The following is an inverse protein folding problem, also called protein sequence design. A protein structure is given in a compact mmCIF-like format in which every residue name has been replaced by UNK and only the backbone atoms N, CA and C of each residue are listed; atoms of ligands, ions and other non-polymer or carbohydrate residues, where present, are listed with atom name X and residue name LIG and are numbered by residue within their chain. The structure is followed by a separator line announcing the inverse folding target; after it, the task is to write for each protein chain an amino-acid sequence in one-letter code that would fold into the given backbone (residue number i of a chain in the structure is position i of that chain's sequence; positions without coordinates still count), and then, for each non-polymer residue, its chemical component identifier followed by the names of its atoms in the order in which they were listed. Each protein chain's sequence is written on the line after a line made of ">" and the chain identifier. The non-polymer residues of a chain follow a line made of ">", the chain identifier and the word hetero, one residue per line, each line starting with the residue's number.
data_IF_840988162032
#
_entry.id   IF_840988162032
#
_cell.length_a   1.000
_cell.length_b   1.000
_cell.length_c   1.000
_cell.angle_alpha   90.00
_cell.angle_beta   90.00
_cell.angle_gamma   90.00
#
_symmetry.space_group_name_H-M   'P 1'
#
loop_
_entity.id
_entity.type
_entity.pdbx_description
1 polymer ?
#
# COMPACT_ATOMS: atom_id res chain seq x y z
N UNK A 1 -20.61 26.55 5.07
CA UNK A 1 -21.98 27.72 4.49
C UNK A 1 -23.26 26.74 5.77
N UNK A 2 -24.27 28.10 5.96
CA UNK A 2 -25.33 27.07 6.54
C UNK A 2 -26.32 28.01 5.91
N UNK A 3 -27.42 26.90 5.99
CA UNK A 3 -28.85 27.47 4.96
C UNK A 3 -30.20 27.12 5.45
N UNK A 4 -30.92 27.89 5.68
CA UNK A 4 -32.22 26.90 5.94
C UNK A 4 -31.91 25.65 7.07
N UNK A 5 -31.22 25.58 8.19
CA UNK A 5 -31.31 24.40 9.30
C UNK A 5 -30.46 23.46 8.45
N UNK A 6 -29.89 23.58 7.42
CA UNK A 6 -28.54 23.05 6.37
C UNK A 6 -27.31 23.27 6.71
N UNK A 7 -26.45 22.55 7.04
CA UNK A 7 -24.93 22.66 6.98
C UNK A 7 -24.18 21.78 5.50
N UNK A 8 -23.76 23.07 4.97
CA UNK A 8 -23.20 22.46 3.47
C UNK A 8 -21.98 22.51 3.91
N UNK A 9 -20.84 21.73 4.16
CA UNK A 9 -19.54 21.26 4.18
C UNK A 9 -19.11 20.63 2.88
N UNK A 10 -17.84 21.23 2.53
CA UNK A 10 -17.37 20.58 1.37
C UNK A 10 -16.29 19.45 1.92
N UNK A 11 -16.42 18.34 1.70
CA UNK A 11 -16.43 17.05 2.37
C UNK A 11 -14.82 16.33 1.51
N UNK A 12 -15.09 16.58 0.11
CA UNK A 12 -13.46 16.31 -0.49
C UNK A 12 -13.60 16.98 -1.87
N UNK A 13 -12.58 16.68 -2.71
CA UNK A 13 -12.07 16.99 -4.08
C UNK A 13 -12.22 15.40 -4.57
N UNK A 14 -13.22 15.32 -5.29
CA UNK A 14 -13.41 14.25 -5.96
C UNK A 14 -13.05 14.18 -7.56
N UNK A 15 -12.47 13.35 -8.30
CA UNK A 15 -12.18 13.48 -9.49
C UNK A 15 -14.02 13.66 -10.48
N UNK A 16 -13.95 14.57 -11.20
CA UNK A 16 -15.30 14.99 -11.73
C UNK A 16 -15.51 14.64 -13.23
N UNK A 17 -14.57 13.86 -13.26
CA UNK A 17 -14.67 13.27 -15.06
C UNK A 17 -13.53 13.60 -15.70
N UNK A 18 -12.33 13.63 -14.96
CA UNK A 18 -11.03 13.81 -16.27
C UNK A 18 -11.13 13.19 -17.52
N UNK A 19 -10.29 14.15 -18.59
CA UNK A 19 -10.22 13.28 -19.61
C UNK A 19 -8.69 12.24 -19.45
N UNK A 20 -8.51 11.18 -20.00
CA UNK A 20 -7.39 10.46 -20.11
C UNK A 20 -7.16 10.03 -21.46
N UNK A 21 -5.80 10.39 -21.79
CA UNK A 21 -4.92 9.45 -22.72
C UNK A 21 -3.75 8.64 -22.60
N UNK A 22 -4.44 7.13 -22.38
CA UNK A 22 -3.16 6.36 -22.22
C UNK A 22 -3.00 5.35 -23.62
N UNK A 23 -1.60 5.07 -23.01
CA UNK A 23 -0.76 4.11 -24.40
C UNK A 23 -0.78 3.02 -23.68
N UNK A 24 -1.41 1.77 -24.34
CA UNK A 24 -1.65 0.56 -24.18
C UNK A 24 -0.45 -0.02 -24.79
N UNK A 25 0.75 -1.06 -24.36
CA UNK A 25 1.32 -1.69 -23.80
C UNK A 25 1.07 -3.41 -23.76
N UNK A 26 1.32 -3.98 -25.15
CA UNK A 26 0.54 -5.42 -24.85
C UNK A 26 1.67 -6.50 -24.26
N UNK A 27 1.77 -7.03 -23.05
CA UNK A 27 2.31 -7.88 -22.69
C UNK A 27 2.67 -9.19 -23.27
N UNK A 28 1.06 -9.13 -23.74
CA UNK A 28 1.02 -11.22 -24.79
C UNK A 28 1.74 -10.91 -26.16
N UNK A 29 2.07 -12.17 -26.83
CA UNK A 29 2.47 -12.46 -28.31
C UNK A 29 1.83 -11.78 -29.25
N UNK A 30 2.63 -11.49 -30.20
CA UNK A 30 1.59 -10.62 -31.32
C UNK A 30 1.39 -9.17 -31.54
N UNK A 31 0.81 -8.58 -29.96
CA UNK A 31 0.18 -7.64 -29.96
C UNK A 31 1.10 -5.74 -30.43
N UNK A 32 0.50 -5.23 -30.92
CA UNK A 32 1.16 -3.90 -30.88
C UNK A 32 0.53 -2.66 -30.47
N UNK A 33 1.58 -1.90 -29.55
CA UNK A 33 1.27 -0.69 -28.76
C UNK A 33 0.00 0.05 -29.74
N UNK A 34 -0.90 0.97 -28.89
CA UNK A 34 -2.40 1.34 -29.61
C UNK A 34 -2.64 1.94 -27.96
N UNK A 35 -3.50 3.33 -28.34
CA UNK A 35 -4.08 4.55 -27.52
C UNK A 35 -5.55 4.03 -27.22
N UNK A 36 -5.74 4.64 -26.17
CA UNK A 36 -7.31 4.64 -25.41
C UNK A 36 -7.42 5.97 -24.75
N UNK A 37 -8.74 6.06 -25.35
CA UNK A 37 -8.75 7.32 -24.73
C UNK A 37 -10.02 7.03 -24.05
N UNK A 38 -10.36 7.42 -22.46
CA UNK A 38 -11.32 7.68 -21.52
C UNK A 38 -11.45 8.87 -20.66
N UNK A 39 -12.75 8.94 -19.89
CA UNK A 39 -12.85 9.37 -18.88
C UNK A 39 -13.08 8.54 -17.21
N UNK A 40 -12.39 9.49 -16.73
CA UNK A 40 -12.82 9.21 -15.01
C UNK A 40 -14.46 8.59 -14.60
N UNK A 41 -14.78 7.91 -14.17
CA UNK A 41 -16.20 7.29 -13.82
C UNK A 41 -16.21 6.80 -15.09
N UNK A 42 -16.06 6.44 -16.31
CA UNK A 42 -16.47 6.10 -17.78
C UNK A 42 -15.41 4.44 -17.75
N UNK A 43 -16.06 3.85 -18.92
CA UNK A 43 -15.45 2.54 -19.39
C UNK A 43 -15.20 2.33 -20.38
N UNK A 44 -14.40 2.01 -21.62
CA UNK A 44 -14.45 1.06 -22.60
C UNK A 44 -14.45 -0.25 -22.43
N UNK A 45 -14.64 -0.68 -23.91
CA UNK A 45 -13.79 -2.37 -24.21
C UNK A 45 -12.67 -2.05 -24.33
N UNK A 46 -11.59 -2.91 -23.67
CA UNK A 46 -10.72 -3.34 -23.70
C UNK A 46 -10.00 -4.37 -24.70
N UNK A 47 -9.43 -4.29 -25.96
CA UNK A 47 -9.30 -5.44 -26.83
C UNK A 47 -7.88 -5.62 -26.84
N UNK A 48 -7.27 -6.69 -26.37
CA UNK A 48 -5.68 -6.78 -26.56
C UNK A 48 -5.95 -8.09 -27.68
N UNK A 49 -5.06 -7.29 -28.44
CA UNK A 49 -4.76 -8.12 -29.81
C UNK A 49 -3.94 -9.66 -29.52
N UNK A 50 -4.72 -10.56 -29.10
CA UNK A 50 -4.27 -12.12 -29.19
C UNK A 50 -5.73 -13.03 -28.36
N UNK A 51 -6.40 -13.15 -28.85
CA UNK A 51 -7.46 -14.26 -28.70
C UNK A 51 -8.14 -14.59 -27.69
N UNK A 52 -8.20 -13.77 -26.77
CA UNK A 52 -8.69 -14.16 -24.94
C UNK A 52 -8.73 -13.09 -23.97
N UNK A 53 -10.27 -13.29 -23.84
CA UNK A 53 -10.70 -12.35 -23.17
C UNK A 53 -11.25 -10.68 -23.43
N UNK A 54 -12.70 -10.88 -23.60
CA UNK A 54 -13.19 -9.29 -23.49
C UNK A 54 -13.08 -8.84 -22.19
N UNK A 55 -12.66 -7.86 -22.35
CA UNK A 55 -12.12 -7.05 -20.56
C UNK A 55 -12.97 -5.45 -20.91
N UNK A 56 -13.61 -5.36 -19.85
CA UNK A 56 -13.71 -3.83 -19.45
C UNK A 56 -12.75 -3.15 -19.00
N UNK A 57 -12.41 -1.90 -19.28
CA UNK A 57 -11.86 -1.03 -18.71
C UNK A 57 -12.43 -0.26 -18.23
N UNK A 58 -12.60 0.27 -16.94
CA UNK A 58 -12.89 0.79 -16.12
C UNK A 58 -11.76 2.09 -15.59
N UNK A 59 -12.22 3.16 -15.63
CA UNK A 59 -11.33 4.38 -15.33
C UNK A 59 -11.95 4.96 -13.68
N UNK A 60 -11.15 4.69 -12.93
CA UNK A 60 -11.95 4.75 -11.60
C UNK A 60 -10.84 6.14 -10.64
N UNK A 61 -9.71 6.71 -11.08
CA UNK A 61 -9.22 8.04 -10.74
C UNK A 61 -8.01 8.63 -11.40
N UNK A 62 -7.99 9.80 -11.39
CA UNK A 62 -6.39 10.37 -11.25
C UNK A 62 -5.97 11.13 -10.47
N UNK A 63 -5.08 10.76 -9.83
CA UNK A 63 -3.77 11.55 -9.03
C UNK A 63 -3.05 12.31 -9.87
N UNK A 64 -3.13 13.50 -10.08
CA UNK A 64 -1.91 14.37 -10.58
C UNK A 64 -0.64 14.48 -9.54
N UNK A 65 -0.58 14.49 -8.42
CA UNK A 65 0.35 14.56 -7.61
C UNK A 65 0.23 13.73 -6.42
N UNK A 66 1.41 12.71 -6.60
CA UNK A 66 1.41 11.55 -5.17
C UNK A 66 2.34 11.87 -4.17
N UNK A 67 2.65 12.26 -2.72
CA UNK A 67 3.40 12.51 -2.30
C UNK A 67 3.82 10.78 -1.06
N UNK A 68 3.96 10.18 -1.52
CA UNK A 68 4.58 9.11 -0.95
C UNK A 68 5.56 8.54 0.46
N UNK A 69 5.62 7.69 1.45
CA UNK A 69 6.69 7.76 2.26
C UNK A 69 7.47 6.39 1.53
N UNK A 70 8.47 6.88 0.83
CA UNK A 70 9.33 5.87 0.52
C UNK A 70 10.28 4.71 1.11
N UNK A 71 10.79 5.43 2.65
CA UNK A 71 11.58 4.62 3.56
C UNK A 71 10.92 3.57 4.10
N UNK A 72 9.52 3.33 3.68
CA UNK A 72 8.95 2.16 4.39
C UNK A 72 8.87 0.99 3.48
N UNK A 73 8.92 0.88 2.28
CA UNK A 73 8.66 0.03 1.20
C UNK A 73 9.96 -0.77 0.55
N UNK A 74 11.01 -0.08 0.92
CA UNK A 74 12.29 -1.43 0.27
C UNK A 74 12.18 -2.45 1.20
N UNK A 75 11.86 -2.61 2.84
CA UNK A 75 11.59 -3.33 3.32
C UNK A 75 10.49 -4.56 3.86
N UNK A 76 9.70 -3.67 3.12
CA UNK A 76 8.47 -4.59 3.37
C UNK A 76 7.93 -5.63 2.00
N UNK A 77 8.81 -5.69 0.97
CA UNK A 77 8.59 -6.67 -0.19
C UNK A 77 9.42 -7.94 -0.45
N UNK A 78 10.82 -7.99 0.61
CA UNK A 78 11.49 -9.17 0.57
C UNK A 78 11.03 -10.02 1.30
N UNK A 79 10.17 -10.50 1.68
CA UNK A 79 9.64 -11.27 2.53
C UNK A 79 8.48 -12.22 2.45
N UNK A 80 8.01 -12.57 0.98
CA UNK A 80 7.31 -13.31 1.05
C UNK A 80 7.54 -14.84 1.28
N UNK A 81 8.68 -15.47 1.90
CA UNK A 81 8.64 -16.64 1.88
C UNK A 81 9.13 -16.55 3.32
N UNK A 82 8.63 -17.40 4.17
CA UNK A 82 9.05 -18.13 5.61
C UNK A 82 10.54 -18.28 5.90
N UNK A 83 11.31 -17.36 5.93
CA UNK A 83 12.89 -17.27 6.57
C UNK A 83 12.64 -17.16 7.99
N UNK A 84 13.18 -18.03 8.68
CA UNK A 84 13.43 -18.14 10.22
C UNK A 84 14.57 -18.10 10.80
N UNK A 85 15.78 -17.15 9.95
CA UNK A 85 16.60 -17.16 10.45
C UNK A 85 17.07 -15.48 9.86
N UNK A 86 16.59 -14.51 10.33
CA UNK A 86 16.53 -13.44 10.68
C UNK A 86 16.27 -12.36 12.13
N UNK A 87 16.31 -12.95 13.08
CA UNK A 87 15.99 -12.61 14.15
C UNK A 87 16.39 -10.70 14.65
N UNK A 88 16.16 -9.69 14.20
CA UNK A 88 16.49 -8.70 14.20
C UNK A 88 16.49 -7.86 15.63
N UNK A 89 17.41 -8.32 16.31
CA UNK A 89 18.17 -7.58 17.38
C UNK A 89 18.37 -6.35 17.79
N UNK A 90 18.50 -6.49 16.93
CA UNK A 90 18.59 -4.80 16.97
C UNK A 90 16.93 -3.95 17.32
N UNK A 91 15.83 -4.26 16.08
CA UNK A 91 14.57 -3.59 16.88
C UNK A 91 13.71 -3.71 17.97
N UNK A 92 14.03 -5.22 18.11
CA UNK A 92 13.87 -5.82 19.36
C UNK A 92 14.41 -4.51 20.89
N UNK A 93 15.45 -4.07 20.52
CA UNK A 93 16.40 -3.62 21.63
C UNK A 93 15.55 -2.36 22.34
N UNK A 94 15.31 -1.67 20.81
CA UNK A 94 15.05 -0.60 21.18
C UNK A 94 13.10 -0.09 21.58
N UNK A 95 12.50 -1.53 21.21
CA UNK A 95 11.25 -1.57 21.51
C UNK A 95 10.70 -1.62 23.50
N UNK A 96 11.54 -1.68 24.22
CA UNK A 96 12.02 -1.89 25.27
C UNK A 96 12.56 -0.64 26.50
N UNK A 97 12.99 0.21 26.02
CA UNK A 97 13.40 1.38 26.04
C UNK A 97 11.96 2.10 26.51
N UNK A 98 11.38 2.81 27.63
CA UNK A 98 10.40 3.07 27.52
C UNK A 98 10.57 4.50 27.53
N UNK A 99 10.14 4.87 25.98
CA UNK A 99 9.44 6.50 26.10
C UNK A 99 8.19 6.64 25.19
N UNK A 100 7.03 6.81 25.75
CA UNK A 100 5.47 7.00 25.21
C UNK A 100 5.71 7.50 23.40
N UNK A 101 6.71 7.99 22.94
CA UNK A 101 6.68 8.60 21.77
C UNK A 101 6.88 7.26 20.41
N UNK A 102 6.42 7.27 19.64
CA UNK A 102 6.85 6.59 18.33
C UNK A 102 8.11 7.57 17.85
N UNK A 103 9.10 6.93 17.91
CA UNK A 103 10.38 7.56 17.59
C UNK A 103 9.93 7.56 15.96
N UNK A 104 9.75 8.75 15.33
CA UNK A 104 9.37 9.06 13.86
C UNK A 104 9.86 8.04 12.90
N UNK A 105 9.55 6.66 12.23
CA UNK A 105 9.95 6.87 10.82
C UNK A 105 10.29 7.67 10.31
N UNK A 106 11.52 7.49 9.97
CA UNK A 106 12.48 8.37 8.91
C UNK A 106 10.78 8.69 7.44
N UNK A 107 10.84 10.41 7.32
CA UNK A 107 9.70 10.38 6.35
C UNK A 107 10.23 10.72 5.15
N UNK A 108 10.72 9.61 4.35
CA UNK A 108 11.34 9.93 2.90
C UNK A 108 9.94 10.62 2.20
N UNK A 109 9.26 11.76 2.11
CA UNK A 109 8.21 11.97 1.35
C UNK A 109 8.55 12.18 -0.04
N UNK A 110 8.09 11.40 -1.01
CA UNK A 110 8.71 11.77 -2.29
C UNK A 110 7.48 12.01 -3.45
N UNK A 111 7.50 12.68 -4.17
CA UNK A 111 6.77 13.10 -4.97
C UNK A 111 6.90 11.98 -6.12
N UNK A 112 5.87 10.81 -6.24
CA UNK A 112 6.26 9.86 -7.37
C UNK A 112 5.07 10.25 -8.54
N UNK A 113 4.49 11.70 -8.44
CA UNK A 113 4.34 11.99 -10.04
C UNK A 113 2.74 11.55 -10.16
N UNK A 114 2.26 11.60 -11.66
CA UNK A 114 0.91 11.21 -11.59
C UNK A 114 0.43 9.67 -11.57
N UNK A 115 -0.61 9.46 -11.24
CA UNK A 115 -0.66 8.31 -11.12
C UNK A 115 -2.69 7.84 -11.43
N UNK A 116 -2.58 6.95 -12.30
CA UNK A 116 -3.98 6.39 -12.42
C UNK A 116 -4.47 5.29 -11.68
N UNK A 117 -5.78 5.37 -11.52
CA UNK A 117 -6.40 3.92 -10.74
C UNK A 117 -7.40 3.29 -12.10
N UNK A 118 -7.17 2.34 -12.35
CA UNK A 118 -8.57 1.63 -13.32
C UNK A 118 -8.98 0.13 -12.55
N UNK A 119 -9.68 -0.18 -13.19
CA UNK A 119 -9.92 -1.83 -13.21
C UNK A 119 -10.35 -2.97 -14.06
N UNK A 120 -9.96 -3.69 -14.33
CA UNK A 120 -10.47 -4.77 -15.31
C UNK A 120 -11.75 -5.50 -15.03
N UNK A 121 -12.21 -5.72 -15.38
CA UNK A 121 -13.73 -6.76 -15.26
C UNK A 121 -13.32 -7.62 -16.64
N UNK A 122 -13.85 -8.77 -16.28
CA UNK A 122 -13.89 -10.15 -17.32
C UNK A 122 -15.50 -10.32 -17.38
N UNK A 123 -15.83 -11.24 -18.50
CA UNK A 123 -16.86 -11.42 -18.73
C UNK A 123 -17.51 -12.25 -17.94
N UNK A 124 -16.86 -12.80 -16.96
CA UNK A 124 -17.68 -13.21 -15.39
C UNK A 124 -18.12 -12.13 -14.49
N UNK A 125 -18.02 -11.09 -14.74
CA UNK A 125 -17.93 -9.83 -13.66
C UNK A 125 -16.66 -9.83 -12.19
N UNK A 126 -15.82 -10.18 -12.64
CA UNK A 126 -14.91 -10.10 -11.71
C UNK A 126 -13.86 -9.01 -12.16
N UNK A 127 -13.59 -8.12 -11.39
CA UNK A 127 -12.62 -7.09 -11.55
C UNK A 127 -11.41 -6.83 -10.36
N UNK A 128 -10.72 -6.72 -10.95
CA UNK A 128 -9.41 -6.36 -10.77
C UNK A 128 -8.75 -4.76 -10.14
N UNK A 129 -8.27 -4.67 -9.49
CA UNK A 129 -7.92 -2.96 -9.42
C UNK A 129 -6.32 -3.25 -9.56
N UNK A 130 -6.11 -1.83 -10.67
CA UNK A 130 -4.76 -1.71 -10.78
C UNK A 130 -4.65 -0.08 -10.23
N UNK A 131 -3.26 0.44 -9.91
CA UNK A 131 -2.98 1.75 -9.63
C UNK A 131 -1.12 1.77 -10.37
N UNK A 132 -1.42 2.63 -11.56
CA UNK A 132 -0.17 2.96 -11.60
C UNK A 132 0.68 4.11 -12.19
N UNK A 133 2.00 4.37 -11.32
CA UNK A 133 2.90 5.64 -11.20
C UNK A 133 3.17 5.92 -12.57
N UNK A 134 3.83 7.33 -12.94
CA UNK A 134 3.88 7.60 -14.05
C UNK A 134 5.09 8.61 -13.69
N UNK A 135 5.56 8.42 -12.82
CA UNK A 135 7.32 8.80 -12.44
C UNK A 135 8.23 7.99 -11.98
N UNK A 136 9.12 7.88 -12.30
CA UNK A 136 10.32 6.68 -11.40
C UNK A 136 10.45 6.95 -10.46
N UNK A 137 10.43 5.38 -9.33
CA UNK A 137 11.13 6.05 -8.13
C UNK A 137 12.63 5.37 -7.61
N UNK A 138 13.09 5.97 -6.97
CA UNK A 138 13.51 5.26 -6.40
C UNK A 138 13.87 4.39 -5.21
N UNK A 139 13.85 3.07 -5.50
CA UNK A 139 13.86 1.77 -4.35
C UNK A 139 15.20 0.86 -4.38
N UNK A 140 15.72 1.33 -3.05
CA UNK A 140 16.97 0.17 -3.02
C UNK A 140 17.90 0.34 -4.09
N UNK A 141 18.34 1.63 -4.32
CA UNK A 141 19.46 2.33 -5.27
C UNK A 141 19.11 2.39 -6.50
N UNK A 142 17.55 1.76 -7.04
CA UNK A 142 17.68 1.76 -8.36
C UNK A 142 16.24 2.33 -8.80
N UNK A 143 16.20 3.15 -10.25
CA UNK A 143 14.99 3.60 -10.51
C UNK A 143 14.16 2.63 -11.13
N UNK A 144 13.02 2.39 -10.77
CA UNK A 144 12.01 2.28 -10.96
C UNK A 144 10.40 2.64 -11.37
N UNK A 145 9.43 2.07 -12.47
CA UNK A 145 8.34 2.13 -12.60
C UNK A 145 7.43 1.73 -11.78
N UNK A 146 6.05 1.78 -11.18
CA UNK A 146 5.50 0.93 -10.62
C UNK A 146 3.92 0.56 -10.80
N UNK A 147 3.58 -0.31 -11.43
CA UNK A 147 2.40 -0.94 -11.61
C UNK A 147 1.88 -1.98 -11.01
N UNK A 148 1.04 -1.32 -9.90
CA UNK A 148 -0.35 -2.06 -8.91
C UNK A 148 -1.34 -2.75 -9.22
N UNK A 149 -1.33 -3.92 -8.96
CA UNK A 149 -2.65 -4.70 -9.05
C UNK A 149 -2.98 -5.47 -7.50
N UNK A 150 -4.01 -5.29 -7.06
CA UNK A 150 -4.73 -6.02 -6.19
C UNK A 150 -6.30 -6.71 -6.83
N UNK A 151 -6.49 -7.94 -6.26
CA UNK A 151 -7.64 -8.36 -6.75
C UNK A 151 -9.25 -8.35 -5.66
N UNK A 152 -9.00 -7.77 -4.64
CA UNK A 152 -9.77 -7.72 -3.79
C UNK A 152 -9.06 -5.93 -2.94
N UNK A 153 -10.30 -4.96 -3.04
CA UNK A 153 -10.25 -3.84 -1.82
C UNK A 153 -9.49 -3.97 -0.92
N UNK A 154 -9.75 -4.90 0.04
CA UNK A 154 -9.19 -5.64 1.32
C UNK A 154 -7.70 -5.55 1.54
N UNK A 155 -6.97 -6.08 -0.18
CA UNK A 155 -5.64 -6.59 0.08
C UNK A 155 -5.00 -5.20 -0.28
N UNK A 156 -3.49 -5.60 -0.68
CA UNK A 156 -2.73 -4.11 -0.24
C UNK A 156 -2.18 -4.42 -2.07
N UNK A 157 -1.61 -3.24 -2.34
CA UNK A 157 -1.66 -3.65 -3.58
C UNK A 157 -0.20 -3.84 -3.87
N UNK A 158 0.07 -5.12 -4.52
CA UNK A 158 1.65 -5.71 -5.11
C UNK A 158 1.89 -5.29 -6.31
N UNK A 159 3.03 -4.30 -6.31
CA UNK A 159 3.75 -4.03 -7.22
C UNK A 159 4.55 -4.58 -8.09
N UNK A 160 4.80 -4.72 -9.75
CA UNK A 160 5.71 -4.87 -10.74
C UNK A 160 6.57 -3.23 -10.25
N UNK A 161 7.27 -3.96 -10.64
CA UNK A 161 8.77 -2.93 -10.36
C UNK A 161 9.12 -3.33 -12.23
N UNK A 162 9.62 -2.03 -13.03
CA UNK A 162 9.83 -1.56 -13.95
C UNK A 162 11.07 -1.14 -14.19
N UNK A 163 12.25 -1.56 -14.61
CA UNK A 163 13.64 -1.25 -14.16
C UNK A 163 13.65 0.27 -15.61
N UNK A 164 14.12 1.15 -14.96
CA UNK A 164 14.36 2.24 -16.09
C UNK A 164 15.49 2.13 -16.70
N UNK A 165 15.61 2.35 -18.26
CA UNK A 165 16.50 2.28 -19.18
C UNK A 165 16.91 3.28 -19.23
N UNK A 166 18.60 3.20 -19.99
CA UNK A 166 19.27 4.66 -19.99
C UNK A 166 18.45 6.16 -20.09
N UNK A 167 17.79 5.83 -20.89
CA UNK A 167 16.57 7.24 -21.86
C UNK A 167 15.92 7.78 -19.87
N UNK A 168 15.70 7.16 -19.25
CA UNK A 168 14.84 7.24 -18.20
C UNK A 168 13.45 6.13 -18.17
N UNK A 169 13.27 5.53 -19.32
CA UNK A 169 11.91 5.38 -19.94
C UNK A 169 11.54 3.64 -19.34
N UNK A 170 10.55 3.13 -20.22
CA UNK A 170 10.70 1.86 -19.67
C UNK A 170 10.79 1.19 -20.89
N UNK A 171 10.92 1.29 -22.11
CA UNK A 171 10.99 1.18 -23.44
C UNK A 171 12.17 -0.02 -23.34
N UNK A 172 13.41 0.55 -22.81
CA UNK A 172 14.33 -0.93 -22.84
C UNK A 172 13.71 -2.20 -22.17
N UNK A 173 12.72 -2.17 -21.20
CA UNK A 173 12.29 -3.30 -20.57
C UNK A 173 11.12 -3.64 -21.51
N UNK A 174 10.34 -2.90 -22.00
CA UNK A 174 9.08 -3.33 -22.67
C UNK A 174 9.76 -4.21 -23.74
N UNK A 175 10.89 -4.01 -24.39
CA UNK A 175 11.44 -4.46 -25.95
C UNK A 175 11.93 -5.58 -25.33
N UNK A 176 12.08 -5.97 -24.54
CA UNK A 176 13.02 -7.07 -23.74
C UNK A 176 12.00 -8.08 -23.41
N UNK A 177 10.67 -7.34 -22.83
CA UNK A 177 9.56 -8.49 -22.64
C UNK A 177 9.02 -8.72 -23.59
N UNK A 178 8.56 -8.18 -25.08
CA UNK A 178 8.06 -8.37 -26.30
C UNK A 178 8.87 -9.65 -26.86
N UNK A 179 10.34 -9.70 -26.70
CA UNK A 179 11.52 -10.43 -27.72
C UNK A 179 11.19 -11.64 -26.91
N UNK A 180 10.91 -11.36 -25.92
CA UNK A 180 10.96 -12.69 -24.61
C UNK A 180 9.80 -13.55 -24.97
N UNK A 181 8.52 -12.77 -25.20
CA UNK A 181 7.30 -13.70 -26.20
C UNK A 181 7.40 -13.83 -27.06
N UNK A 182 8.38 -13.78 -27.99
CA UNK A 182 8.56 -13.94 -29.35
C UNK A 182 9.75 -15.72 -29.85
N UNK A 183 8.58 -16.29 -30.03
CA UNK A 183 9.37 -18.07 -30.06
C UNK A 183 10.62 -17.52 -31.07
N UNK A 184 10.78 -16.72 -32.38
CA UNK A 184 11.51 -16.52 -33.05
C UNK A 184 13.01 -16.27 -32.61
N UNK A 185 12.64 -14.66 -31.91
CA UNK A 185 14.11 -13.94 -31.09
C UNK A 185 14.42 -15.10 -30.38
N UNK A 186 13.45 -15.96 -28.96
CA UNK A 186 14.28 -16.70 -28.00
C UNK A 186 15.27 -17.97 -28.63
N UNK A 187 14.54 -18.36 -30.07
CA UNK A 187 15.76 -19.43 -30.52
C UNK A 187 17.11 -18.43 -30.84
N UNK A 188 16.67 -17.61 -31.85
CA UNK A 188 18.24 -16.88 -31.94
C UNK A 188 18.84 -16.62 -30.68
N UNK A 189 18.48 -15.80 -29.91
CA UNK A 189 18.88 -15.70 -28.73
C UNK A 189 19.82 -16.53 -27.80
N UNK A 190 19.06 -17.95 -27.94
CA UNK A 190 19.80 -18.85 -27.30
C UNK A 190 20.53 -19.73 -28.64
N UNK A 191 20.50 -19.38 -29.80
CA UNK A 191 21.57 -19.88 -30.43
C UNK A 191 23.29 -19.11 -30.53
N UNK A 192 22.81 -17.64 -30.30
CA UNK A 192 24.13 -16.55 -30.21
C UNK A 192 24.48 -17.04 -29.00
N UNK A 193 24.34 -17.29 -27.73
CA UNK A 193 24.51 -17.85 -26.48
C UNK A 193 25.29 -19.05 -26.69
N UNK A 194 24.86 -20.67 -27.30
CA UNK A 194 25.13 -20.99 -27.63
C UNK A 194 26.62 -20.80 -28.08
N UNK A 195 26.84 -20.31 -29.40
CA UNK A 195 27.41 -20.28 -29.82
C UNK A 195 28.92 -19.37 -29.06
N UNK A 196 28.54 -18.70 -28.42
CA UNK A 196 29.59 -17.82 -27.54
C UNK A 196 29.96 -18.69 -25.99
N UNK A 197 29.48 -19.35 -25.38
CA UNK A 197 29.66 -19.84 -24.74
C UNK A 197 29.80 -20.96 -24.67
N UNK A 198 30.17 -22.16 -26.09
CA UNK A 198 31.02 -23.04 -26.19
C UNK A 198 32.16 -22.86 -25.97
N UNK A 199 32.99 -23.83 -25.49
CA UNK A 199 34.52 -23.59 -25.50
C UNK A 199 34.94 -23.68 -26.89
N UNK A 200 35.88 -23.21 -26.97
CA UNK A 200 37.01 -23.98 -28.81
C UNK A 200 37.21 -25.35 -28.61
N UNK A 201 37.55 -25.79 -27.96
CA UNK A 201 37.83 -27.62 -27.48
C UNK A 201 36.92 -27.75 -27.92
N UNK A 202 35.71 -27.90 -27.76
CA UNK A 202 34.48 -28.80 -27.37
C UNK A 202 33.27 -28.29 -28.02
N UNK A 203 33.28 -28.06 -29.64
CA UNK A 203 32.23 -27.98 -30.45
C UNK A 203 31.03 -28.93 -29.98
N UNK A 204 31.21 -29.96 -29.60
CA UNK A 204 29.83 -30.91 -29.48
C UNK A 204 28.79 -30.40 -28.77
N UNK A 205 29.68 -29.82 -27.32
CA UNK A 205 28.82 -29.30 -26.56
C UNK A 205 27.61 -27.80 -26.83
N UNK A 206 27.84 -26.99 -28.09
CA UNK A 206 26.94 -26.23 -28.57
C UNK A 206 25.27 -26.48 -28.76
N UNK A 207 24.98 -27.77 -29.71
CA UNK A 207 24.02 -28.27 -29.69
C UNK A 207 23.48 -28.54 -27.94
N UNK A 208 23.76 -29.03 -27.11
CA UNK A 208 23.52 -29.25 -25.94
C UNK A 208 23.16 -28.49 -25.07
N UNK A 209 23.88 -27.43 -24.71
CA UNK A 209 23.92 -25.88 -24.47
C UNK A 209 22.77 -25.38 -25.21
N UNK A 210 22.69 -25.35 -26.87
CA UNK A 210 20.81 -24.34 -26.95
C UNK A 210 20.24 -25.19 -26.46
N UNK A 211 20.13 -26.54 -26.59
CA UNK A 211 18.55 -27.12 -26.35
C UNK A 211 18.67 -26.82 -24.99
N UNK A 212 19.05 -26.66 -23.86
CA UNK A 212 18.89 -26.71 -22.18
C UNK A 212 18.87 -24.79 -22.11
N UNK A 213 19.63 -23.95 -23.23
CA UNK A 213 19.39 -22.66 -22.90
C UNK A 213 17.72 -22.25 -23.46
N UNK A 214 17.39 -23.50 -24.57
CA UNK A 214 16.02 -22.89 -25.01
C UNK A 214 15.31 -23.41 -23.71
N UNK A 215 15.28 -24.57 -23.41
CA UNK A 215 14.43 -24.48 -22.05
C UNK A 215 14.23 -24.19 -21.40
N UNK A 216 15.42 -23.89 -20.58
CA UNK A 216 15.32 -22.61 -19.38
C UNK A 216 14.66 -21.47 -20.29
N UNK A 217 15.12 -20.71 -21.01
CA UNK A 217 14.36 -19.21 -21.64
C UNK A 217 12.77 -19.73 -21.93
N UNK A 218 12.35 -20.67 -22.48
CA UNK A 218 10.56 -21.19 -22.57
C UNK A 218 10.41 -21.09 -21.35
N UNK A 219 10.51 -22.00 -20.44
CA UNK A 219 9.83 -22.22 -19.27
C UNK A 219 9.93 -20.39 -18.29
N UNK A 220 11.12 -19.53 -18.83
CA UNK A 220 11.28 -18.37 -17.59
C UNK A 220 10.15 -17.53 -18.59
N UNK A 221 9.99 -17.41 -19.60
CA UNK A 221 9.10 -17.07 -20.96
C UNK A 221 7.57 -17.53 -20.43
N UNK A 222 7.33 -18.44 -19.72
CA UNK A 222 5.89 -18.81 -19.47
C UNK A 222 5.29 -19.99 -20.58
N UNK A 223 6.06 -19.57 -21.72
CA UNK A 223 6.37 -20.44 -23.22
C UNK A 223 5.64 -21.99 -23.33
N UNK A 224 6.71 -22.78 -22.05
CA UNK A 224 6.54 -23.98 -21.76
C UNK A 224 5.89 -24.03 -20.14
N UNK A 225 5.16 -25.13 -20.13
CA UNK A 225 5.00 -25.27 -18.45
C UNK A 225 5.76 -26.59 -18.36
N UNK A 226 5.74 -26.52 -17.02
CA UNK A 226 7.01 -28.35 -15.88
C UNK A 226 5.38 -28.51 -15.71
N UNK A 227 5.21 -29.97 -15.88
CA UNK A 227 4.11 -30.77 -14.85
C UNK A 227 4.47 -30.52 -13.58
N UNK A 228 3.72 -30.46 -12.76
CA UNK A 228 3.54 -30.29 -11.28
C UNK A 228 4.32 -31.55 -10.64
N UNK A 229 5.24 -31.69 -9.94
CA UNK A 229 5.40 -32.75 -8.69
C UNK A 229 4.30 -33.75 -8.57
N UNK A 230 4.11 -34.69 -7.92
CA UNK A 230 3.13 -35.51 -7.27
C UNK A 230 2.92 -35.12 -5.98
N UNK A 231 4.53 -34.31 -5.44
CA UNK A 231 4.24 -33.59 -4.35
C UNK A 231 3.69 -32.72 -3.94
N UNK A 232 4.15 -31.74 -4.94
CA UNK A 232 2.80 -30.27 -5.28
C UNK A 232 1.71 -30.33 -5.66
N UNK A 233 1.19 -31.64 -6.59
CA UNK A 233 -0.12 -31.40 -6.62
C UNK A 233 -0.68 -31.87 -5.62
N UNK A 234 -0.37 -32.78 -4.56
CA UNK A 234 -0.64 -33.30 -3.17
C UNK A 234 -0.87 -32.02 -2.31
N UNK A 235 0.40 -31.05 -2.47
CA UNK A 235 0.21 -29.81 -1.23
C UNK A 235 -0.90 -28.60 -2.33
N UNK A 236 -1.61 -28.83 -3.42
CA UNK A 236 -2.32 -27.98 -3.83
C UNK A 236 -1.63 -26.47 -4.67
N UNK A 237 -0.52 -26.95 -4.75
CA UNK A 237 0.88 -25.90 -5.53
C UNK A 237 -0.23 -25.36 -6.89
N UNK A 238 -0.10 -24.35 -7.22
CA UNK A 238 -0.15 -23.99 -8.87
C UNK A 238 1.01 -24.22 -9.40
N UNK A 239 0.70 -24.27 -10.57
CA UNK A 239 2.23 -24.18 -12.01
C UNK A 239 2.21 -22.52 -11.69
N UNK A 240 3.74 -22.58 -12.18
CA UNK A 240 4.45 -20.98 -12.05
C UNK A 240 3.42 -20.46 -13.58
N UNK A 241 3.09 -19.30 -14.00
CA UNK A 241 2.78 -19.17 -15.49
C UNK A 241 4.06 -18.43 -16.02
N UNK A 242 5.58 -18.36 -15.23
CA UNK A 242 6.86 -18.14 -15.75
C UNK A 242 7.51 -17.64 -14.98
N UNK A 243 8.69 -17.10 -15.54
CA UNK A 243 9.51 -16.69 -14.15
C UNK A 243 10.48 -17.24 -13.54
N UNK A 244 11.34 -16.89 -12.65
CA UNK A 244 11.94 -17.38 -11.65
C UNK A 244 11.56 -18.64 -11.31
N UNK A 245 10.29 -18.74 -11.01
CA UNK A 245 9.38 -19.32 -10.23
C UNK A 245 8.95 -20.52 -10.63
N UNK A 246 8.64 -20.33 -11.88
CA UNK A 246 8.84 -21.86 -12.70
C UNK A 246 10.22 -22.33 -13.36
N UNK A 247 11.58 -21.72 -13.40
CA UNK A 247 12.50 -22.48 -12.73
C UNK A 247 12.62 -23.28 -11.95
N UNK A 248 12.36 -22.52 -10.70
CA UNK A 248 12.33 -23.12 -9.53
C UNK A 248 11.69 -24.53 -9.44
N UNK A 249 10.34 -24.67 -9.73
CA UNK A 249 9.56 -25.83 -9.83
C UNK A 249 10.15 -26.75 -11.06
N UNK A 250 11.01 -26.55 -12.02
CA UNK A 250 11.64 -27.19 -12.65
C UNK A 250 13.09 -28.16 -11.98
N UNK A 251 13.63 -27.15 -11.76
CA UNK A 251 14.43 -28.07 -11.12
C UNK A 251 14.50 -28.75 -9.57
N UNK A 252 13.26 -28.48 -9.08
CA UNK A 252 12.34 -29.02 -8.03
C UNK A 252 12.32 -30.37 -8.25
N UNK A 253 11.73 -30.48 -9.30
CA UNK A 253 10.33 -31.74 -9.86
C UNK A 253 11.77 -32.87 -10.63
N UNK A 254 12.67 -32.13 -11.14
CA UNK A 254 13.78 -32.52 -12.14
C UNK A 254 14.66 -32.86 -12.04
N UNK A 255 15.54 -32.60 -10.92
CA UNK A 255 17.10 -32.46 -9.82
C UNK A 255 16.47 -32.92 -8.69
N UNK A 256 17.70 -34.07 -8.66
CA UNK A 256 17.89 -34.41 -6.97
C UNK A 256 18.06 -33.55 -6.06
N UNK A 257 17.96 -33.87 -4.87
CA UNK A 257 18.62 -32.56 -3.70
C UNK A 257 19.77 -31.95 -3.99
N UNK A 258 21.02 -32.93 -3.66
CA UNK A 258 21.92 -33.00 -3.72
C UNK A 258 22.42 -31.98 -4.83
N UNK A 259 21.93 -32.12 -6.20
CA UNK A 259 22.34 -31.55 -7.15
C UNK A 259 21.87 -29.84 -7.25
N UNK A 260 20.58 -29.98 -6.81
CA UNK A 260 19.77 -29.32 -7.18
C UNK A 260 20.70 -27.82 -7.24
N UNK A 261 21.21 -27.01 -6.43
CA UNK A 261 22.34 -25.83 -6.06
C UNK A 261 23.16 -25.85 -7.29
N UNK A 262 23.57 -26.99 -7.28
CA UNK A 262 24.65 -26.87 -8.63
C UNK A 262 23.69 -26.60 -10.19
N UNK A 263 22.96 -26.73 -10.21
CA UNK A 263 22.24 -26.90 -11.58
C UNK A 263 21.85 -25.52 -11.44
N UNK A 264 20.69 -25.07 -10.50
CA UNK A 264 20.08 -23.71 -10.29
C UNK A 264 21.10 -22.78 -10.55
N UNK A 265 22.36 -22.89 -10.31
CA UNK A 265 23.35 -21.69 -10.94
C UNK A 265 23.60 -21.86 -12.08
N UNK A 266 23.45 -23.18 -12.97
CA UNK A 266 23.83 -23.24 -14.11
C UNK A 266 23.16 -22.92 -15.44
N UNK A 267 21.39 -22.96 -14.82
CA UNK A 267 20.34 -22.44 -15.10
C UNK A 267 20.44 -21.34 -15.29
N UNK A 268 20.66 -20.21 -14.37
CA UNK A 268 20.28 -18.96 -14.06
C UNK A 268 21.76 -18.45 -15.09
N UNK A 269 22.81 -18.78 -14.46
CA UNK A 269 24.02 -18.15 -15.63
C UNK A 269 23.20 -18.27 -17.19
N UNK A 270 23.15 -19.38 -17.70
CA UNK A 270 22.54 -19.83 -19.01
C UNK A 270 21.08 -18.70 -19.38
N UNK A 271 20.04 -18.62 -18.40
CA UNK A 271 19.33 -17.95 -18.68
C UNK A 271 19.79 -16.51 -18.62
N UNK A 272 20.52 -15.56 -17.94
CA UNK A 272 21.09 -14.32 -17.90
C UNK A 272 21.76 -13.86 -19.37
N UNK A 273 22.70 -15.14 -19.86
CA UNK A 273 23.30 -14.99 -21.13
C UNK A 273 22.32 -15.08 -22.27
N UNK A 274 21.35 -15.81 -22.21
CA UNK A 274 20.16 -15.78 -23.31
C UNK A 274 19.39 -14.58 -23.19
N UNK A 275 18.96 -14.04 -21.95
CA UNK A 275 18.62 -12.65 -21.83
C UNK A 275 19.55 -11.76 -22.54
N UNK A 276 20.69 -11.85 -22.05
CA UNK A 276 21.29 -10.73 -22.75
C UNK A 276 21.43 -10.74 -24.32
N UNK A 277 21.28 -11.45 -24.64
CA UNK A 277 21.27 -12.09 -26.52
C UNK A 277 20.40 -11.38 -26.59
N UNK A 278 19.03 -11.72 -25.99
CA UNK A 278 17.73 -11.57 -26.35
C UNK A 278 17.58 -9.91 -26.65
N UNK A 279 17.98 -9.40 -25.61
CA UNK A 279 18.09 -7.70 -25.51
C UNK A 279 19.16 -7.16 -26.86
N UNK A 280 20.24 -7.66 -26.95
CA UNK A 280 20.68 -7.65 -27.71
C UNK A 280 20.11 -7.51 -29.26
N UNK A 281 19.09 -8.64 -29.47
CA UNK A 281 18.04 -8.83 -31.02
C UNK A 281 17.27 -7.61 -30.58
N UNK A 282 16.74 -7.50 -29.73
CA UNK A 282 14.97 -6.45 -29.49
C UNK A 282 15.85 -5.00 -29.91
N UNK A 283 17.02 -4.82 -29.24
CA UNK A 283 17.90 -3.36 -30.18
C UNK A 283 17.70 -3.48 -31.41
N UNK A 284 18.90 -4.30 -31.58
CA UNK A 284 18.90 -4.41 -33.36
C UNK A 284 17.87 -4.18 -34.28
N UNK A 285 16.80 -5.45 -33.82
CA UNK A 285 15.68 -4.97 -34.74
C UNK A 285 15.00 -3.22 -34.59
N UNK A 286 15.52 -2.78 -33.36
CA UNK A 286 14.87 -1.31 -33.03
C UNK A 286 15.71 -0.40 -33.69
N UNK A 287 16.92 -0.83 -34.56
CA UNK A 287 18.04 -0.02 -35.07
C UNK A 287 18.61 0.80 -33.87
N UNK A 288 18.82 0.34 -33.18
CA UNK A 288 19.17 0.80 -31.67
C UNK A 288 20.68 0.62 -31.05
N UNK A 289 22.21 1.48 -31.03
CA UNK A 289 22.82 0.70 -30.68
C UNK A 289 23.03 -0.49 -29.66
N UNK A 290 23.99 -1.43 -29.78
CA UNK A 290 24.19 -2.79 -28.59
C UNK A 290 24.28 -2.31 -27.51
N UNK A 291 23.99 -3.18 -26.68
CA UNK A 291 24.83 -2.67 -25.17
C UNK A 291 25.63 -3.07 -24.97
N UNK A 292 26.69 -1.64 -24.26
CA UNK A 292 27.92 -2.11 -23.68
C UNK A 292 27.71 -2.88 -22.48
N UNK A 293 28.44 -3.97 -22.39
CA UNK A 293 29.29 -4.50 -21.30
C UNK A 293 29.74 -3.63 -20.38
N UNK A 294 29.05 -3.31 -19.60
CA UNK A 294 29.10 -2.18 -18.48
C UNK A 294 28.62 -2.39 -17.25
N UNK A 295 28.69 -1.60 -16.06
CA UNK A 295 28.17 -2.03 -14.54
C UNK A 295 26.64 -1.93 -15.03
N UNK A 296 26.55 -0.64 -15.74
CA UNK A 296 24.84 0.31 -15.74
C UNK A 296 24.01 -1.34 -16.44
N UNK A 297 24.16 -1.60 -17.69
CA UNK A 297 23.86 -2.49 -18.10
C UNK A 297 23.89 -3.69 -17.25
N UNK A 298 25.10 -4.27 -16.95
CA UNK A 298 24.70 -5.56 -15.81
C UNK A 298 23.57 -5.19 -14.52
N UNK A 299 23.67 -3.67 -13.76
CA UNK A 299 22.10 -3.77 -13.01
C UNK A 299 21.12 -3.72 -13.66
N UNK A 300 20.90 -3.04 -14.82
CA UNK A 300 19.26 -3.34 -15.77
C UNK A 300 19.02 -4.75 -15.97
N UNK A 301 20.23 -5.28 -16.79
CA UNK A 301 19.86 -6.58 -17.14
C UNK A 301 19.19 -7.36 -15.19
N UNK A 302 19.92 -7.66 -14.27
CA UNK A 302 19.56 -8.09 -13.23
C UNK A 302 18.31 -7.31 -12.82
N UNK A 303 17.63 -6.40 -12.83
CA UNK A 303 16.79 -5.97 -12.55
C UNK A 303 15.65 -6.38 -13.66
N UNK A 304 15.79 -6.19 -14.94
CA UNK A 304 15.02 -6.73 -15.82
C UNK A 304 14.49 -8.24 -15.80
N UNK A 305 15.76 -8.87 -15.25
CA UNK A 305 15.28 -10.37 -14.97
C UNK A 305 14.48 -10.22 -13.86
N UNK A 306 14.52 -10.17 -12.67
CA UNK A 306 13.83 -9.72 -11.33
C UNK A 306 11.93 -9.84 -12.41
N UNK A 307 12.16 -8.17 -12.74
CA UNK A 307 11.18 -7.82 -13.15
C UNK A 307 10.40 -8.28 -14.04
N UNK A 308 10.96 -9.08 -15.32
CA UNK A 308 10.42 -10.00 -16.26
C UNK A 308 9.51 -11.03 -15.24
N UNK A 309 10.05 -11.39 -14.12
CA UNK A 309 9.56 -12.71 -13.54
C UNK A 309 8.18 -12.49 -12.92
N UNK A 310 8.08 -11.22 -12.27
CA UNK A 310 6.93 -10.72 -11.67
C UNK A 310 5.70 -10.32 -12.95
N UNK A 311 6.52 -9.85 -14.07
CA UNK A 311 5.51 -9.42 -14.85
C UNK A 311 4.40 -10.83 -15.44
N UNK A 312 5.31 -12.04 -15.04
CA UNK A 312 4.59 -13.19 -15.15
C UNK A 312 3.28 -13.30 -14.53
N UNK A 313 3.15 -13.17 -13.21
CA UNK A 313 2.09 -12.89 -12.36
C UNK A 313 1.64 -11.74 -12.55
N UNK A 314 1.54 -10.74 -13.14
CA UNK A 314 0.74 -9.66 -13.89
C UNK A 314 -0.62 -9.93 -14.61
N UNK A 315 -1.96 -9.87 -13.84
CA UNK A 315 -2.84 -10.52 -14.58
C UNK A 315 -3.27 -9.71 -15.70
N UNK A 316 -2.96 -8.58 -16.55
CA UNK A 316 -3.71 -7.60 -17.20
C UNK A 316 -2.55 -8.12 -18.59
N UNK A 317 -3.67 -7.75 -19.61
CA UNK A 317 -2.89 -8.22 -21.18
C UNK A 317 -2.46 -7.18 -21.52
N UNK A 318 -2.33 -6.01 -21.20
CA UNK A 318 -1.59 -4.49 -21.33
C UNK A 318 -1.46 -3.84 -20.01
N UNK A 319 -0.27 -3.34 -20.15
CA UNK A 319 0.40 -2.25 -19.62
C UNK A 319 -0.32 -0.63 -19.70
N UNK A 320 -1.16 -0.15 -18.80
CA UNK A 320 -1.53 1.18 -18.99
C UNK A 320 -0.87 2.11 -18.17
N UNK A 321 -0.28 3.32 -19.36
CA UNK A 321 0.75 4.35 -19.39
C UNK A 321 0.07 5.69 -19.65
N UNK A 322 -0.26 6.83 -18.91
CA UNK A 322 -0.64 7.67 -18.93
C UNK A 322 0.02 8.46 -20.05
N UNK A 323 -0.32 8.90 -21.20
CA UNK A 323 0.50 10.03 -22.15
C UNK A 323 0.29 11.50 -21.64
N UNK A 324 -1.20 11.68 -21.76
CA UNK A 324 -2.07 12.66 -21.08
C UNK A 324 -3.21 12.89 -20.45
N UNK A 325 -3.71 14.22 -19.66
CA UNK A 325 -4.77 14.62 -19.45
C UNK A 325 -5.33 15.85 -19.33
N UNK A 326 -6.44 15.99 -19.07
CA UNK A 326 -7.07 17.16 -18.46
C UNK A 326 -8.29 17.50 -17.78
N UNK A 327 -7.34 17.16 -16.68
CA UNK A 327 -7.59 17.29 -14.81
C UNK A 327 -9.23 17.81 -14.84
N UNK A 328 -9.91 17.49 -13.95
CA UNK A 328 -11.45 17.88 -13.73
C UNK A 328 -11.83 17.78 -12.89
N UNK A 329 -12.13 18.78 -11.83
CA UNK A 329 -12.16 18.54 -10.52
C UNK A 329 -13.72 18.51 -10.15
N UNK A 330 -14.29 17.63 -9.50
CA UNK A 330 -15.53 17.74 -8.60
C UNK A 330 -15.55 18.08 -6.93
N UNK A 331 -16.41 19.18 -6.33
CA UNK A 331 -16.43 20.15 -5.57
C UNK A 331 -17.57 18.95 -4.79
N UNK A 332 -17.23 17.72 -4.03
CA UNK A 332 -18.10 16.91 -2.75
C UNK A 332 -18.76 18.03 -2.23
N UNK A 333 -20.25 18.20 -1.70
CA UNK A 333 -20.49 18.91 -1.29
C UNK A 333 -21.78 17.62 -0.01
N UNK A 334 -21.32 17.54 1.39
CA UNK A 334 -22.15 17.14 2.12
C UNK A 334 -23.52 18.22 3.19
N UNK A 335 -23.99 17.60 2.80
CA UNK A 335 -25.54 18.17 2.91
C UNK A 335 -26.11 17.81 4.37
N UNK A 336 -25.80 18.23 5.89
CA UNK A 336 -26.49 18.00 6.52
C UNK A 336 -27.51 18.26 7.43
N UNK A 337 -28.55 17.85 8.13
CA UNK A 337 -29.63 18.77 8.65
C UNK A 337 -29.60 18.51 10.14
N UNK A 338 -29.66 19.04 11.00
CA UNK A 338 -29.53 18.47 12.54
C UNK A 338 -30.49 19.52 13.24
N UNK A 339 -31.73 18.86 13.25
CA UNK A 339 -32.89 19.44 13.87
C UNK A 339 -33.07 18.95 15.19
N UNK A 340 -31.66 18.46 16.17
CA UNK A 340 -32.10 18.34 17.80
C UNK A 340 -30.89 19.40 17.92
N UNK A 341 -29.67 19.75 17.13
CA UNK A 341 -29.00 20.38 17.70
C UNK A 341 -29.06 21.39 19.11
N UNK A 342 -30.17 22.37 19.21
CA UNK A 342 -30.65 23.05 19.88
C UNK A 342 -30.86 22.64 21.31
N UNK A 343 -31.45 21.16 21.40
CA UNK A 343 -32.07 20.58 22.44
C UNK A 343 -30.51 20.18 22.84
N UNK A 344 -29.82 19.54 22.08
CA UNK A 344 -28.13 19.38 22.94
C UNK A 344 -27.86 19.94 23.23
N UNK A 345 -27.65 20.93 22.80
CA UNK A 345 -26.80 22.35 23.59
C UNK A 345 -27.76 22.92 24.67
N UNK A 346 -28.83 23.09 24.81
CA UNK A 346 -29.67 23.04 25.84
C UNK A 346 -29.22 22.17 27.05
N UNK A 347 -29.41 20.65 26.87
CA UNK A 347 -29.12 19.82 27.81
C UNK A 347 -27.28 19.34 28.12
N UNK A 348 -26.60 20.14 27.46
CA UNK A 348 -24.96 20.36 27.82
C UNK A 348 -24.83 21.43 28.48
N UNK A 349 -26.02 22.95 28.51
CA UNK A 349 -25.98 23.93 29.61
C UNK A 349 -26.74 23.38 30.90
N UNK A 350 -27.46 22.94 30.68
CA UNK A 350 -28.02 22.46 31.77
C UNK A 350 -27.39 21.17 32.80
N UNK A 351 -26.55 20.37 32.29
CA UNK A 351 -25.41 19.46 32.48
C UNK A 351 -24.74 20.41 33.70
N UNK A 352 -23.87 21.71 32.45
CA UNK A 352 -23.17 22.49 33.49
C UNK A 352 -23.58 23.22 34.28
N UNK A 353 -24.26 23.54 34.24
CA UNK A 353 -25.31 24.22 35.43
C UNK A 353 -25.48 23.48 36.87
N UNK A 354 -26.10 22.08 36.34
CA UNK A 354 -25.68 21.18 37.49
C UNK A 354 -24.45 20.56 38.08
N UNK A 355 -23.79 20.57 37.21
CA UNK A 355 -22.56 19.77 37.60
C UNK A 355 -21.50 21.23 38.36
N UNK A 356 -22.16 22.26 38.34
CA UNK A 356 -21.72 23.72 39.17
C UNK A 356 -22.50 23.55 40.63
N UNK A 357 -24.03 23.68 40.36
CA UNK A 357 -24.89 23.38 41.55
C UNK A 357 -24.65 22.52 42.49
N UNK A 358 -24.05 21.01 41.72
CA UNK A 358 -23.74 19.95 42.95
C UNK A 358 -21.86 20.58 43.51
N UNK A 359 -21.39 21.59 42.99
CA UNK A 359 -20.23 22.13 43.95
C UNK A 359 -20.47 23.21 44.66
N UNK A 360 -21.32 24.12 44.55
CA UNK A 360 -21.60 25.11 45.07
C UNK A 360 -23.14 25.25 46.23
N UNK A 361 -23.53 24.18 45.57
CA UNK A 361 -24.60 24.03 46.57
C UNK A 361 -24.13 23.15 47.89
N UNK A 362 -24.18 23.38 49.18
CA UNK A 362 -24.19 22.66 50.39
C UNK A 362 -25.11 21.86 51.39
N UNK A 363 -25.49 20.95 51.35
CA UNK A 363 -26.29 20.57 52.68
C UNK A 363 -25.56 20.71 54.01
N UNK A 364 -26.52 21.64 54.40
CA UNK A 364 -25.96 21.74 56.32
C UNK A 364 -26.91 21.22 56.95
N UNK A 365 -26.92 20.32 57.72
CA UNK A 365 -27.64 20.02 58.98
C UNK A 365 -26.84 20.43 59.91
N UNK A 366 -28.26 21.33 60.88
CA UNK A 366 -27.75 21.78 61.96
C UNK A 366 -28.94 21.09 63.37
N UNK A 367 -28.34 20.50 64.53
CA UNK A 367 -29.62 20.22 65.33
C UNK A 367 -28.89 20.90 66.84
N UNK A 368 -30.25 21.67 66.98
CA UNK A 368 -30.09 22.67 68.33
C UNK A 368 -30.83 21.54 69.84
N UNK A 369 -30.37 21.63 70.72
CA UNK A 369 -31.03 20.88 71.76
C UNK A 369 -31.04 22.25 73.20
N UNK A 370 -31.96 21.68 73.43
CA UNK A 370 -32.27 23.03 74.70
C UNK A 370 -32.84 22.38 75.90
N UNK A 371 -31.89 22.42 76.72
CA UNK A 371 -32.39 21.94 78.10
C UNK A 371 -32.47 23.00 79.58
N UNK A 372 -33.18 23.30 80.62
CA UNK A 372 -32.82 23.70 81.76
C UNK A 372 -31.51 23.87 82.45
N UNK A 373 -31.48 24.56 83.00
CA UNK A 373 -29.93 25.41 83.49
C UNK A 373 -30.07 25.21 84.90
N UNK A 374 -29.04 25.20 85.25
CA UNK A 374 -28.98 25.33 87.10
C UNK A 374 -28.91 26.28 87.41
N UNK A 375 -29.70 26.88 88.44
CA UNK A 375 -29.79 28.09 88.37
C UNK A 375 -30.88 29.39 87.42
N UNK A 376 -31.55 28.76 86.80
CA UNK A 376 -32.97 29.41 86.06
C UNK A 376 -32.26 30.00 84.95
N UNK A 377 -31.12 29.81 84.14
CA UNK A 377 -30.75 29.73 82.77
C UNK A 377 -31.54 28.36 82.14
N UNK A 378 -30.81 28.85 80.55
CA UNK A 378 -31.52 27.69 79.52
C UNK A 378 -29.63 27.11 79.15
N UNK A 379 -29.76 26.14 78.79
CA UNK A 379 -28.22 25.44 78.37
C UNK A 379 -28.43 24.95 76.77
N UNK A 380 -27.74 25.26 76.28
CA UNK A 380 -28.32 25.20 74.58
C UNK A 380 -26.97 24.23 74.30
N UNK A 381 -27.15 23.13 73.56
CA UNK A 381 -26.00 22.16 72.92
C UNK A 381 -26.45 22.53 71.31
N UNK A 382 -25.84 22.57 70.53
CA UNK A 382 -25.54 22.77 69.06
C UNK A 382 -24.77 21.62 68.25
N UNK A 383 -24.91 21.11 67.26
CA UNK A 383 -24.48 19.99 66.61
C UNK A 383 -24.22 20.49 65.10
N UNK A 384 -23.71 20.85 64.60
CA UNK A 384 -23.53 20.93 62.95
C UNK A 384 -22.79 19.97 62.37
N UNK A 385 -23.33 19.48 61.03
CA UNK A 385 -22.91 18.36 60.22
C UNK A 385 -23.26 18.94 58.69
N UNK A 386 -21.59 19.05 57.73
CA UNK A 386 -21.57 19.40 56.39
C UNK A 386 -21.14 18.09 55.68
N UNK A 387 -21.46 17.52 55.03
CA UNK A 387 -20.87 16.74 53.69
C UNK A 387 -19.41 17.28 53.42
N UNK A 388 -19.36 18.59 53.30
CA UNK A 388 -17.29 18.22 53.14
C UNK A 388 -17.09 19.47 54.10
N UNK A 389 -16.09 19.24 54.55
CA UNK A 389 -15.20 20.15 55.93
C UNK A 389 -14.54 21.38 55.17
N UNK A 390 -14.90 22.50 55.17
CA UNK A 390 -13.83 23.53 54.96
C UNK A 390 -13.69 24.67 55.77
N UNK A 391 -12.52 25.15 55.69
CA UNK A 391 -11.83 25.82 57.09
C UNK A 391 -12.86 27.16 57.73
N UNK A 392 -14.08 27.76 56.46
CA UNK A 392 -15.11 28.43 57.03
C UNK A 392 -16.42 27.97 57.61
N UNK A 393 -16.25 27.10 57.80
CA UNK A 393 -17.54 26.27 58.76
C UNK A 393 -17.23 26.47 60.05
N UNK A 394 -16.10 26.48 60.62
CA UNK A 394 -15.87 26.53 61.75
C UNK A 394 -16.02 28.09 62.46
N UNK A 395 -15.63 29.17 61.51
CA UNK A 395 -15.83 30.51 61.56
C UNK A 395 -17.40 30.72 61.62
N UNK A 396 -18.20 29.91 60.73
CA UNK A 396 -19.63 30.00 60.37
C UNK A 396 -20.37 29.69 61.71
N UNK A 397 -19.72 28.40 62.43
CA UNK A 397 -20.73 27.94 63.20
C UNK A 397 -20.40 29.24 64.63
N UNK A 398 -19.25 29.04 64.37
CA UNK A 398 -18.82 30.28 65.97
C UNK A 398 -19.65 31.46 66.01
N UNK A 399 -20.28 32.40 64.61
CA UNK A 399 -20.94 33.17 64.65
C UNK A 399 -22.51 33.01 64.92
N UNK A 400 -22.96 31.60 64.50
CA UNK A 400 -23.97 30.86 65.13
C UNK A 400 -24.05 31.29 66.40
N UNK A 401 -23.10 30.45 66.88
CA UNK A 401 -23.18 30.37 68.14
C UNK A 401 -23.44 31.53 69.26
N UNK A 402 -22.16 32.79 68.56
CA UNK A 402 -22.59 34.19 68.74
C UNK A 402 -23.91 34.46 69.21
N UNK A 403 -24.39 34.82 68.09
CA UNK A 403 -25.58 35.10 67.56
C UNK A 403 -26.84 33.98 68.89
N UNK A 404 -26.53 32.76 68.73
CA UNK A 404 -27.70 32.14 69.35
C UNK A 404 -27.25 32.08 70.60
N UNK A 405 -26.12 32.50 71.65
CA UNK A 405 -25.75 32.52 73.09
C UNK A 405 -25.75 34.07 73.20
N UNK A 406 -26.21 34.81 72.41
CA UNK A 406 -26.34 36.52 72.36
C UNK A 406 -27.68 36.52 73.88
N UNK A 407 -26.93 37.78 74.96
CA UNK A 407 -28.61 37.82 75.87
C UNK A 407 -28.96 38.65 74.98
N UNK A 408 -30.22 38.83 75.06
CA UNK A 408 -31.75 39.49 74.45
C UNK A 408 -31.21 40.87 75.13
N UNK A 409 -31.63 41.53 73.92
CA UNK A 409 -31.08 43.32 74.07
C UNK A 409 -32.00 43.54 75.21
N UNK A 410 -31.10 44.31 76.29
CA UNK A 410 -31.94 45.26 77.18
C UNK A 410 -33.07 46.36 76.19
N UNK A 411 -34.47 45.95 76.35
CA UNK A 411 -35.51 47.11 76.20
C UNK A 411 -35.44 47.98 76.96
N UNK A 412 -34.75 49.01 76.62
CA UNK A 412 -34.36 50.49 77.43
C UNK A 412 -36.41 51.16 77.14
N UNK A 413 -37.46 50.62 77.92
CA UNK A 413 -38.28 51.19 78.28
C UNK A 413 -38.14 53.20 78.51
#
# INVERSE_FOLDING_TARGET
>A
AFHRGVAIYQSSFDDGGSKLQLHALPLGSGGTPFDIEGTVGGNTELRADSGSQRLTLEFTGLRVINVENMASRGTAISGSATDVRGVDLAGSLTKHLGSGAKGGADKGLHNVGPSISYKLRDAAGQAREFNNYMLPVDLDGQRVYLAGVRETPTEPFRYLRIPVDAQGGIDGWYRLQRALKDPAQRDQATRRYAAQATPANKPEMAEQLQLTAARTLALFAGAESNPLSAADRAKGVAAAPGGLQALAQFVEGSVPEAERARISDVLLRMLNGSLFELAQIGLANAGLPALVADETTSRFMTQAVLSLSDAAFYPAPVLLQLSNFTQIQASVFQVARAPGKTLVYLGAVLLIIGVFAMLYIRERRLWIWIQPGEAGGTKLQAALSTTRRTLDVDAEFDQLKAALLAPPAKEHA
#
